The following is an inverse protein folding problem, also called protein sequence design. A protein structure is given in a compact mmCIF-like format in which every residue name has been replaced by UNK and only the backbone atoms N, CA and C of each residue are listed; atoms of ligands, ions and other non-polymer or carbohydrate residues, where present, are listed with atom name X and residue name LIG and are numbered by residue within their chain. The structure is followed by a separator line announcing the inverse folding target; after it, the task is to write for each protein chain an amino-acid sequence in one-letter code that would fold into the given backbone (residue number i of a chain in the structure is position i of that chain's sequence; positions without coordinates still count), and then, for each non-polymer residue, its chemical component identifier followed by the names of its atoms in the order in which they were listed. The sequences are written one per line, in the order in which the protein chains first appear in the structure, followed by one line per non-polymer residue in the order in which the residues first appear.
data_IF_939944595010
#
_entry.id   IF_939944595010
#
_cell.length_a   1.000
_cell.length_b   1.000
_cell.length_c   1.000
_cell.angle_alpha   90.00
_cell.angle_beta   90.00
_cell.angle_gamma   90.00
#
_symmetry.space_group_name_H-M   'P 1'
#
loop_
_entity.id
_entity.type
_entity.pdbx_description
1 polymer ?
#
# COMPACT_ATOMS: atom_id res chain seq x y z
N UNK A 1 18.62 17.16 11.42
CA UNK A 1 18.20 15.93 11.12
C UNK A 1 16.57 15.66 10.18
N UNK A 2 15.77 16.89 10.59
CA UNK A 2 14.18 16.81 10.08
C UNK A 2 14.72 17.17 8.80
N UNK A 3 15.20 17.94 7.99
CA UNK A 3 15.53 19.06 7.11
C UNK A 3 15.35 17.45 6.17
N UNK A 4 16.59 16.17 6.18
CA UNK A 4 16.91 15.54 5.15
C UNK A 4 15.84 14.76 5.47
N UNK A 5 15.04 14.04 6.22
CA UNK A 5 13.59 13.52 6.26
C UNK A 5 12.93 14.31 5.38
N UNK A 6 12.24 15.63 5.19
CA UNK A 6 11.66 15.88 4.72
C UNK A 6 12.32 16.11 2.69
N UNK A 7 13.23 15.98 2.29
CA UNK A 7 13.71 15.63 1.27
C UNK A 7 13.30 14.28 0.94
N UNK A 8 13.57 13.32 1.44
CA UNK A 8 13.22 12.24 1.25
C UNK A 8 11.80 11.96 0.94
N UNK A 9 11.26 12.67 1.28
CA UNK A 9 9.45 12.40 1.25
C UNK A 9 8.65 12.95 0.06
N UNK A 10 9.52 14.04 -0.32
CA UNK A 10 9.34 14.75 -1.41
C UNK A 10 10.03 14.24 -2.83
N UNK A 11 11.04 13.84 -2.07
CA UNK A 11 11.33 12.64 -3.73
C UNK A 11 10.91 11.45 -3.94
N UNK A 12 10.38 10.72 -2.49
CA UNK A 12 9.29 9.81 -2.94
C UNK A 12 8.15 9.44 -3.75
N UNK A 13 7.50 11.16 -3.75
CA UNK A 13 6.13 11.54 -4.24
C UNK A 13 6.46 11.90 -5.75
N UNK A 14 8.05 12.66 -5.89
CA UNK A 14 8.52 13.01 -7.39
C UNK A 14 8.57 11.59 -8.22
N UNK A 15 8.86 10.75 -7.79
CA UNK A 15 9.55 9.38 -8.43
C UNK A 15 8.29 8.41 -8.67
N UNK A 16 7.23 8.34 -8.08
CA UNK A 16 5.99 7.67 -8.20
C UNK A 16 4.96 8.62 -9.52
N UNK A 17 5.33 10.03 -9.73
CA UNK A 17 4.68 10.36 -10.62
C UNK A 17 4.95 10.23 -12.20
N UNK A 18 6.52 9.71 -12.25
CA UNK A 18 7.42 9.79 -13.37
C UNK A 18 7.19 8.28 -13.80
N UNK A 19 6.88 7.27 -13.13
CA UNK A 19 7.07 5.79 -13.27
C UNK A 19 6.03 5.10 -14.32
N UNK A 20 4.89 6.32 -14.66
CA UNK A 20 3.48 5.61 -15.41
C UNK A 20 4.18 6.32 -17.02
N UNK A 21 4.34 4.95 -17.70
CA UNK A 21 4.74 5.18 -19.18
C UNK A 21 5.09 3.59 -19.71
N UNK A 22 4.71 3.38 -20.53
CA UNK A 22 5.02 2.28 -21.83
C UNK A 22 4.96 1.05 -21.24
N UNK A 23 3.63 0.02 -21.08
CA UNK A 23 4.37 -1.28 -22.04
C UNK A 23 2.49 -1.67 -22.76
N UNK A 24 3.46 -1.28 -24.30
CA UNK A 24 2.56 -1.86 -25.22
C UNK A 24 3.39 -3.28 -25.91
N UNK A 25 2.30 -4.65 -26.32
CA UNK A 25 2.54 -5.25 -26.50
C UNK A 25 3.48 -6.07 -27.65
N UNK A 26 3.66 -7.40 -27.60
CA UNK A 26 3.83 -7.97 -28.91
C UNK A 26 3.76 -9.70 -28.37
N UNK A 27 3.10 -10.39 -29.44
CA UNK A 27 2.44 -11.66 -29.41
C UNK A 27 3.60 -12.42 -29.83
N UNK A 28 4.65 -13.52 -29.28
CA UNK A 28 4.97 -14.57 -30.44
C UNK A 28 4.90 -16.02 -29.92
N UNK A 29 5.14 -16.83 -31.19
CA UNK A 29 4.23 -18.21 -31.20
C UNK A 29 4.62 -19.48 -30.54
N UNK A 30 3.63 -19.84 -30.51
CA UNK A 30 4.20 -20.97 -29.53
C UNK A 30 4.81 -22.51 -29.84
N UNK A 31 5.61 -23.21 -29.64
CA UNK A 31 6.60 -24.05 -29.79
C UNK A 31 6.41 -25.13 -28.64
N UNK A 32 7.34 -26.44 -29.30
CA UNK A 32 6.53 -27.69 -28.70
C UNK A 32 7.15 -28.47 -27.93
N UNK A 33 7.51 -27.46 -26.82
CA UNK A 33 8.30 -27.68 -25.49
C UNK A 33 7.76 -27.91 -24.12
N UNK A 34 6.44 -27.93 -24.30
CA UNK A 34 5.18 -27.96 -23.13
C UNK A 34 5.58 -27.83 -22.23
N UNK A 35 5.61 -29.50 -21.89
CA UNK A 35 6.26 -30.37 -20.56
C UNK A 35 6.92 -29.89 -20.00
N UNK A 36 8.31 -29.53 -20.69
CA UNK A 36 9.80 -29.08 -20.02
C UNK A 36 9.71 -27.65 -19.52
N UNK A 37 8.69 -26.99 -19.74
CA UNK A 37 8.67 -25.62 -19.25
C UNK A 37 7.61 -25.73 -18.02
N UNK A 38 6.67 -26.52 -18.25
CA UNK A 38 6.15 -27.17 -16.84
C UNK A 38 7.05 -27.10 -15.39
N UNK A 39 7.10 -28.39 -15.88
CA UNK A 39 8.44 -29.00 -14.78
C UNK A 39 9.47 -27.68 -14.14
N UNK A 40 10.18 -26.92 -15.80
CA UNK A 40 11.02 -25.42 -14.79
C UNK A 40 10.42 -24.70 -14.30
N UNK A 41 9.18 -24.51 -14.16
CA UNK A 41 7.97 -23.42 -13.39
C UNK A 41 8.09 -24.19 -12.26
N UNK A 42 7.70 -25.51 -12.02
CA UNK A 42 7.26 -26.29 -10.91
C UNK A 42 8.68 -26.43 -9.25
N UNK A 43 9.37 -26.75 -10.29
CA UNK A 43 10.85 -27.52 -9.65
C UNK A 43 11.65 -26.04 -8.69
N UNK A 44 10.91 -24.94 -9.47
CA UNK A 44 11.48 -23.56 -9.09
C UNK A 44 11.08 -23.35 -7.42
N UNK A 45 10.69 -24.04 -6.64
CA UNK A 45 10.61 -23.74 -4.40
C UNK A 45 10.44 -22.50 -4.91
N UNK A 46 9.67 -21.28 -4.54
CA UNK A 46 9.42 -19.86 -4.80
C UNK A 46 10.17 -20.18 -3.24
N UNK A 47 11.72 -19.29 -3.33
CA UNK A 47 12.45 -19.09 -2.07
C UNK A 47 11.91 -17.54 -2.90
N UNK A 48 11.23 -17.08 -2.00
CA UNK A 48 10.78 -15.73 -1.72
C UNK A 48 12.37 -14.94 -1.85
N UNK A 49 13.67 -15.27 -1.26
CA UNK A 49 15.15 -15.26 -1.76
C UNK A 49 15.06 -13.79 -0.82
N UNK A 50 16.22 -12.66 -0.88
CA UNK A 50 16.33 -11.75 0.55
C UNK A 50 15.48 -10.60 0.51
N UNK A 51 14.29 -10.89 -0.39
CA UNK A 51 13.40 -9.89 0.07
C UNK A 51 11.68 -10.75 0.64
N UNK A 52 12.49 -11.51 1.95
CA UNK A 52 11.90 -11.99 2.87
C UNK A 52 11.48 -10.70 4.08
N UNK A 53 10.98 -10.17 4.00
CA UNK A 53 10.53 -8.62 5.22
C UNK A 53 10.47 -9.70 6.88
N UNK A 54 11.12 -9.17 7.56
CA UNK A 54 11.42 -9.79 8.80
C UNK A 54 9.54 -9.49 9.20
N UNK A 55 9.48 -10.65 10.75
CA UNK A 55 8.93 -11.08 11.43
C UNK A 55 8.43 -9.33 11.87
N UNK A 56 9.29 -9.00 12.65
CA UNK A 56 9.43 -7.91 13.51
C UNK A 56 9.32 -6.67 12.78
N UNK A 57 9.76 -6.78 11.43
CA UNK A 57 9.33 -5.09 10.07
C UNK A 57 7.91 -5.32 9.60
N UNK A 58 7.14 -6.41 9.41
CA UNK A 58 5.75 -7.02 9.47
C UNK A 58 5.13 -5.80 10.35
N UNK A 59 5.69 -5.94 11.48
CA UNK A 59 4.93 -5.48 13.04
C UNK A 59 5.32 -3.99 12.69
N UNK A 60 6.56 -3.86 12.48
CA UNK A 60 6.38 -2.16 12.75
C UNK A 60 5.58 -1.34 11.86
N UNK A 61 5.64 -2.21 10.28
CA UNK A 61 4.57 -1.64 8.95
C UNK A 61 3.63 -1.31 9.66
N UNK A 62 2.76 -2.49 10.05
CA UNK A 62 1.26 -2.74 10.71
C UNK A 62 1.24 -1.56 11.40
N UNK A 63 2.31 -1.52 12.58
CA UNK A 63 2.08 -0.54 13.91
C UNK A 63 2.08 1.01 13.46
N UNK A 64 2.84 1.30 12.10
CA UNK A 64 3.09 2.33 11.81
C UNK A 64 1.70 2.66 10.87
N UNK A 65 1.15 1.83 10.47
CA UNK A 65 -0.06 2.09 9.31
C UNK A 65 -1.29 2.33 10.51
N UNK A 66 -1.30 1.86 11.08
CA UNK A 66 -2.45 1.69 12.19
C UNK A 66 -2.41 2.94 12.92
N UNK A 67 -1.41 3.32 13.68
CA UNK A 67 -0.98 4.71 14.38
C UNK A 67 -1.07 5.61 13.24
N UNK A 68 -0.85 5.72 11.69
CA UNK A 68 -1.26 6.99 10.86
C UNK A 68 -2.53 6.83 10.67
N UNK A 69 -3.76 5.47 10.60
CA UNK A 69 -5.35 5.19 10.66
C UNK A 69 -5.81 6.27 11.82
N UNK A 70 -5.06 5.45 12.94
CA UNK A 70 -5.57 5.99 14.18
C UNK A 70 -6.02 7.81 13.87
N UNK A 71 -4.82 8.72 13.73
CA UNK A 71 -4.78 10.28 13.58
C UNK A 71 -5.80 10.55 12.64
N UNK A 72 -5.63 9.72 11.25
CA UNK A 72 -6.57 10.22 9.91
C UNK A 72 -8.46 9.79 10.77
N UNK A 73 -8.61 8.94 11.27
CA UNK A 73 -9.62 8.62 12.32
C UNK A 73 -10.36 9.84 13.03
N UNK A 74 -9.59 9.75 14.03
CA UNK A 74 -9.76 10.84 14.63
C UNK A 74 -9.88 12.56 14.03
N UNK A 75 -9.08 12.54 12.98
CA UNK A 75 -9.32 13.98 12.30
C UNK A 75 -10.68 14.10 11.35
N UNK A 76 -10.88 13.08 10.64
CA UNK A 76 -11.96 12.74 9.84
C UNK A 76 -13.32 12.97 11.15
N UNK A 77 -13.65 12.30 11.92
CA UNK A 77 -14.73 12.40 13.01
C UNK A 77 -14.57 14.20 13.52
N UNK A 78 -13.36 14.58 13.71
CA UNK A 78 -13.34 15.99 13.86
C UNK A 78 -14.16 16.93 13.35
N UNK A 79 -14.04 16.91 11.94
CA UNK A 79 -14.24 17.71 10.53
C UNK A 79 -15.47 17.18 11.05
N UNK A 80 -15.90 15.70 11.19
CA UNK A 80 -17.86 15.73 10.73
C UNK A 80 -18.68 16.33 11.68
N UNK A 81 -18.12 16.24 12.89
CA UNK A 81 -18.53 17.01 14.04
C UNK A 81 -18.48 18.40 13.70
N UNK A 82 -17.31 18.44 13.74
CA UNK A 82 -17.34 20.44 13.29
C UNK A 82 -17.83 20.47 11.72
N UNK A 83 -18.78 19.59 11.02
CA UNK A 83 -19.65 20.01 10.16
C UNK A 83 -21.20 20.06 11.02
N UNK A 84 -21.17 18.84 11.26
CA UNK A 84 -22.70 17.99 11.80
C UNK A 84 -23.30 19.20 13.30
N UNK A 85 -22.36 19.94 14.19
CA UNK A 85 -22.52 20.60 15.13
C UNK A 85 -22.37 22.31 15.00
N UNK A 86 -21.20 22.36 14.19
CA UNK A 86 -21.13 23.96 14.49
C UNK A 86 -21.27 24.53 12.65
N UNK A 87 -21.76 23.74 11.48
CA UNK A 87 -22.36 23.68 10.85
C UNK A 87 -21.46 24.64 9.56
N UNK A 88 -19.95 24.36 10.51
CA UNK A 88 -18.73 24.61 8.97
C UNK A 88 -18.62 24.05 7.89
N UNK A 89 -18.46 24.88 7.14
CA UNK A 89 -18.20 24.18 5.53
C UNK A 89 -16.65 23.90 5.32
N UNK A 90 -16.76 22.48 6.31
CA UNK A 90 -15.22 21.45 6.07
C UNK A 90 -15.85 20.15 5.36
N UNK A 91 -16.71 20.60 4.46
CA UNK A 91 -17.31 18.72 3.79
C UNK A 91 -16.04 18.28 2.83
N UNK A 92 -15.74 19.11 1.71
CA UNK A 92 -14.37 18.63 1.09
C UNK A 92 -13.36 18.22 2.16
N UNK A 93 -12.61 18.43 2.81
CA UNK A 93 -11.56 18.01 4.12
C UNK A 93 -11.99 16.72 4.29
N UNK A 94 -13.42 16.98 5.19
CA UNK A 94 -14.13 15.66 5.58
C UNK A 94 -14.24 14.43 4.90
N UNK A 95 -14.76 14.68 3.49
CA UNK A 95 -14.80 13.74 2.53
C UNK A 95 -13.61 13.05 1.88
N UNK A 96 -12.52 14.21 1.62
CA UNK A 96 -11.10 13.40 1.35
C UNK A 96 -10.22 12.65 2.32
N UNK A 97 -10.44 13.29 3.84
CA UNK A 97 -10.21 12.81 5.09
C UNK A 97 -10.71 11.02 5.23
N UNK A 98 -12.07 11.46 5.13
CA UNK A 98 -12.84 10.14 5.08
C UNK A 98 -11.91 8.74 4.00
N UNK A 99 -12.18 9.08 2.35
CA UNK A 99 -11.70 8.43 1.96
C UNK A 99 -10.35 8.09 1.67
N UNK A 100 -9.29 8.44 2.50
CA UNK A 100 -8.32 8.16 2.88
C UNK A 100 -7.89 7.28 4.21
N UNK A 101 -8.97 7.45 4.85
CA UNK A 101 -8.95 6.77 6.11
C UNK A 101 -9.70 5.37 5.57
N UNK A 102 -10.44 4.91 4.76
CA UNK A 102 -11.23 3.83 4.05
C UNK A 102 -10.33 2.56 3.45
N UNK A 103 -9.61 3.62 2.87
CA UNK A 103 -8.28 3.22 1.90
C UNK A 103 -7.18 3.12 2.70
N UNK A 104 -6.43 3.36 3.52
CA UNK A 104 -5.43 2.89 4.53
C UNK A 104 -6.12 1.77 5.71
N UNK A 105 -7.22 2.11 5.69
CA UNK A 105 -7.95 0.40 6.94
C UNK A 105 -8.12 -0.56 5.91
N UNK A 106 -8.40 -0.62 4.71
CA UNK A 106 -8.46 -1.81 4.01
C UNK A 106 -7.34 -2.68 3.56
N UNK A 107 -6.26 -1.52 3.38
CA UNK A 107 -4.60 -1.70 3.10
C UNK A 107 -4.02 -2.11 4.52
N UNK A 108 -4.35 -2.05 5.52
CA UNK A 108 -4.16 -2.48 6.79
C UNK A 108 -4.71 -3.89 7.22
N UNK A 109 -6.18 -3.28 6.89
CA UNK A 109 -7.00 -5.16 7.29
C UNK A 109 -6.01 -6.38 6.41
N UNK A 110 -6.20 -6.06 5.25
CA UNK A 110 -5.62 -6.86 4.17
C UNK A 110 -4.07 -7.32 4.42
N UNK A 111 -3.06 -6.48 4.85
CA UNK A 111 -1.71 -6.51 5.18
C UNK A 111 -1.80 -7.50 6.15
N UNK A 112 -2.52 -6.83 7.65
CA UNK A 112 -2.32 -7.89 8.49
C UNK A 112 -3.10 -9.25 8.49
N UNK A 113 -3.79 -9.44 7.63
CA UNK A 113 -4.36 -10.89 7.38
C UNK A 113 -3.41 -11.88 6.46
N UNK A 114 -3.00 -11.04 5.60
CA UNK A 114 -2.41 -11.66 4.64
C UNK A 114 -0.66 -12.18 4.96
N UNK A 115 -0.04 -11.50 5.92
CA UNK A 115 1.19 -10.87 6.93
C UNK A 115 0.84 -11.99 7.86
N UNK A 116 0.02 -12.17 8.31
CA UNK A 116 -0.23 -13.19 9.82
C UNK A 116 -1.15 -14.64 9.46
N UNK A 117 -2.21 -14.39 8.60
CA UNK A 117 -2.76 -15.82 8.39
C UNK A 117 -2.69 -16.04 7.38
N UNK A 118 -1.61 -17.05 6.79
CA UNK A 118 -1.30 -17.82 5.95
C UNK A 118 -1.96 -18.67 6.05
N UNK A 119 -3.31 -19.03 5.30
CA UNK A 119 -3.62 -20.36 5.33
C UNK A 119 -3.41 -21.63 4.40
#
# INVERSE_FOLDING_TARGET
MLLRRCYFIAGFIFAFIVANEAISSTDTAASDNSMDVIAAFTDKEIDLGPRAISTEQKHTILFIMGSSLLVLVMTTAALGISMAIYGKQVFMWHMISAGLTVTLALAHGVAAVVWFFPF
#
